data_IF_426994116898
#
_entry.id   IF_426994116898
#
_cell.length_a   1.000
_cell.length_b   1.000
_cell.length_c   1.000
_cell.angle_alpha   90.00
_cell.angle_beta   90.00
_cell.angle_gamma   90.00
#
_symmetry.space_group_name_H-M   'P 1'
#
loop_
_entity.id
_entity.type
_entity.pdbx_description
1 polymer ?
#
# COMPACT_ATOMS: atom_id res chain seq x y z
N UNK A 1 -34.88 45.34 -30.31
CA UNK A 1 -36.47 45.02 -29.81
C UNK A 1 -35.82 43.51 -28.99
N UNK A 2 -35.99 43.80 -27.78
CA UNK A 2 -36.03 43.21 -26.28
C UNK A 2 -34.88 42.20 -25.97
N UNK A 3 -34.46 41.60 -25.16
CA UNK A 3 -33.84 42.40 -24.07
C UNK A 3 -34.62 41.51 -23.30
N UNK A 4 -33.98 40.15 -22.38
CA UNK A 4 -34.23 39.81 -21.72
C UNK A 4 -32.90 39.17 -20.84
N UNK A 5 -32.48 39.79 -19.40
CA UNK A 5 -31.60 39.41 -19.20
C UNK A 5 -31.90 38.48 -18.14
N UNK A 6 -31.13 37.47 -17.82
CA UNK A 6 -31.18 36.40 -16.57
C UNK A 6 -30.42 37.16 -15.36
N UNK A 7 -31.14 37.20 -14.09
CA UNK A 7 -30.78 37.69 -13.15
C UNK A 7 -29.96 36.53 -12.51
N UNK A 8 -28.83 36.39 -11.81
CA UNK A 8 -28.29 35.72 -10.71
C UNK A 8 -28.81 36.15 -9.52
N UNK A 9 -29.58 35.37 -8.81
CA UNK A 9 -29.81 35.85 -7.30
C UNK A 9 -28.77 34.40 -6.81
N UNK A 10 -28.57 35.38 -5.99
CA UNK A 10 -27.42 35.35 -4.85
C UNK A 10 -27.75 35.12 -3.59
N UNK A 11 -27.88 34.23 -2.52
CA UNK A 11 -28.13 34.17 -1.44
C UNK A 11 -29.28 33.13 -0.39
N UNK A 12 -28.44 32.35 0.86
CA UNK A 12 -29.02 32.79 1.52
C UNK A 12 -29.83 31.28 2.23
N UNK A 13 -28.69 30.78 3.19
CA UNK A 13 -29.34 30.67 4.55
C UNK A 13 -30.02 28.58 4.94
N UNK A 14 -29.77 27.54 4.41
CA UNK A 14 -30.21 26.93 5.65
C UNK A 14 -29.35 26.54 6.78
N UNK A 15 -29.80 27.33 7.65
CA UNK A 15 -29.41 26.96 9.46
C UNK A 15 -31.15 26.09 9.94
N UNK A 16 -30.83 25.23 10.63
CA UNK A 16 -31.95 24.92 11.62
C UNK A 16 -32.70 24.10 11.11
N UNK A 17 -33.65 22.93 11.44
CA UNK A 17 -34.53 22.28 12.36
C UNK A 17 -34.72 20.71 12.32
N UNK A 18 -34.63 20.13 13.01
CA UNK A 18 -34.82 18.79 13.50
C UNK A 18 -34.30 18.44 14.97
N UNK A 19 -35.09 19.11 15.93
CA UNK A 19 -34.88 18.65 17.39
C UNK A 19 -36.12 18.20 17.74
N UNK A 20 -36.30 17.07 17.31
CA UNK A 20 -37.76 16.40 17.64
C UNK A 20 -37.59 15.63 18.77
N UNK A 21 -38.25 15.71 20.02
CA UNK A 21 -38.37 14.75 21.03
C UNK A 21 -38.48 13.64 21.06
N UNK A 22 -37.53 13.08 22.18
CA UNK A 22 -37.76 11.71 22.55
C UNK A 22 -37.75 11.72 24.06
N UNK A 23 -39.04 11.41 24.62
CA UNK A 23 -39.49 11.18 25.93
C UNK A 23 -38.42 9.85 26.55
N UNK A 24 -38.47 10.58 28.22
CA UNK A 24 -38.27 9.40 29.00
C UNK A 24 -36.49 8.88 29.38
N UNK A 25 -35.62 9.48 30.14
CA UNK A 25 -34.64 8.84 30.34
C UNK A 25 -34.84 9.72 31.94
N UNK A 26 -35.00 8.20 33.16
CA UNK A 26 -35.06 8.60 34.50
C UNK A 26 -33.85 8.66 34.99
N UNK A 27 -33.41 10.12 35.37
CA UNK A 27 -31.91 10.37 36.45
C UNK A 27 -32.13 9.30 37.42
N UNK A 28 -30.70 8.29 36.98
CA UNK A 28 -30.28 7.05 37.87
C UNK A 28 -28.95 8.28 38.42
N UNK A 29 -28.83 8.53 40.03
CA UNK A 29 -27.76 8.95 40.88
C UNK A 29 -26.73 8.05 40.30
N UNK A 30 -25.46 9.12 39.91
CA UNK A 30 -24.41 8.90 39.90
C UNK A 30 -23.47 8.65 41.67
N UNK A 31 -23.36 7.50 42.20
CA UNK A 31 -22.86 7.44 43.14
C UNK A 31 -21.44 7.71 43.25
N UNK A 32 -20.27 8.41 43.64
CA UNK A 32 -18.83 8.85 43.60
C UNK A 32 -18.19 7.43 43.82
N UNK A 33 -17.55 7.31 42.95
CA UNK A 33 -16.31 6.49 42.78
C UNK A 33 -15.41 6.42 44.05
N UNK A 34 -14.86 5.24 44.81
CA UNK A 34 -14.31 5.54 45.88
C UNK A 34 -12.55 5.68 45.48
N UNK A 35 -11.81 6.46 45.76
CA UNK A 35 -10.94 6.66 45.61
C UNK A 35 -9.79 5.67 45.91
N UNK A 36 -9.36 5.05 44.90
CA UNK A 36 -8.30 3.70 45.07
C UNK A 36 -6.64 4.35 45.45
N UNK A 37 -6.45 4.17 46.49
CA UNK A 37 -5.12 4.42 47.20
C UNK A 37 -4.23 4.08 45.94
N UNK A 38 -2.95 4.84 45.49
CA UNK A 38 -2.13 4.59 44.96
C UNK A 38 -0.82 3.31 45.25
N UNK A 39 -0.43 2.24 44.79
CA UNK A 39 0.74 1.86 45.38
C UNK A 39 1.89 2.33 45.53
N UNK A 40 2.87 2.50 46.46
CA UNK A 40 3.64 2.77 46.66
C UNK A 40 4.84 2.38 45.93
N UNK A 41 5.60 3.66 45.50
CA UNK A 41 6.70 3.61 44.44
C UNK A 41 7.75 1.97 45.00
N UNK A 42 8.15 1.48 43.88
CA UNK A 42 9.63 0.97 43.90
C UNK A 42 10.63 1.53 44.29
N UNK A 43 11.61 1.24 45.36
CA UNK A 43 12.69 1.34 46.14
C UNK A 43 14.19 1.76 44.56
N UNK A 44 14.18 2.83 44.81
CA UNK A 44 15.19 3.40 43.57
C UNK A 44 17.21 3.11 44.07
N UNK A 45 16.91 2.15 43.81
CA UNK A 45 18.71 1.45 44.43
C UNK A 45 18.87 1.42 42.46
N UNK A 46 20.05 2.09 42.17
CA UNK A 46 20.60 1.86 40.99
C UNK A 46 21.45 0.17 40.78
N UNK A 47 20.55 -0.72 40.07
CA UNK A 47 21.72 -1.86 39.64
C UNK A 47 22.48 -1.20 38.80
N UNK A 48 23.56 -1.77 38.94
CA UNK A 48 25.33 -2.01 38.49
C UNK A 48 24.92 -3.25 37.72
N UNK A 49 24.47 -2.88 36.63
CA UNK A 49 24.67 -3.85 35.33
C UNK A 49 26.25 -3.97 34.95
N UNK A 50 26.99 -5.00 35.51
CA UNK A 50 28.43 -5.28 34.54
C UNK A 50 28.25 -5.69 33.28
N UNK A 51 29.23 -4.98 32.53
CA UNK A 51 29.13 -5.03 30.95
C UNK A 51 29.02 -6.35 30.66
N UNK A 52 28.22 -6.22 29.41
CA UNK A 52 28.31 -7.53 28.52
C UNK A 52 30.12 -8.11 28.44
N UNK A 53 30.57 -9.06 28.02
CA UNK A 53 31.95 -9.89 27.28
C UNK A 53 31.62 -9.34 25.79
N UNK A 54 32.99 -8.66 25.21
CA UNK A 54 32.83 -8.37 24.14
C UNK A 54 32.98 -9.11 23.07
N UNK A 55 32.19 -9.77 22.50
CA UNK A 55 32.21 -10.72 21.38
C UNK A 55 33.02 -10.40 20.23
N UNK A 56 33.96 -11.08 20.49
CA UNK A 56 35.19 -11.37 19.18
C UNK A 56 34.24 -11.12 17.90
N UNK A 57 34.46 -10.61 16.98
CA UNK A 57 33.58 -10.59 15.50
C UNK A 57 34.33 -11.57 14.42
N UNK A 58 33.71 -12.65 14.54
CA UNK A 58 34.47 -13.69 14.03
C UNK A 58 33.61 -13.65 12.26
N UNK A 59 34.35 -13.20 11.51
CA UNK A 59 34.55 -12.67 10.45
C UNK A 59 34.21 -14.03 8.95
N UNK A 60 32.82 -14.36 9.09
CA UNK A 60 32.54 -14.96 8.22
C UNK A 60 30.65 -14.50 7.78
N UNK A 61 30.44 -13.38 7.72
CA UNK A 61 28.91 -12.82 7.74
C UNK A 61 29.10 -13.15 5.89
N UNK A 62 28.77 -14.04 4.84
CA UNK A 62 28.99 -13.61 3.67
C UNK A 62 27.35 -12.94 3.43
N UNK A 63 27.51 -11.94 3.07
CA UNK A 63 26.62 -11.02 2.99
C UNK A 63 26.02 -11.69 1.51
N UNK A 64 25.18 -12.01 1.57
CA UNK A 64 24.10 -12.42 -0.19
C UNK A 64 24.13 -11.44 -0.26
N UNK A 65 24.50 -11.25 -1.75
CA UNK A 65 24.40 -9.78 -2.46
C UNK A 65 23.03 -9.58 -2.61
N UNK A 66 22.51 -8.82 -1.95
CA UNK A 66 21.14 -8.03 -2.47
C UNK A 66 21.35 -7.76 -3.86
N UNK A 67 21.01 -8.63 -5.25
CA UNK A 67 20.96 -7.87 -6.40
C UNK A 67 19.70 -6.99 -6.42
N UNK A 68 20.14 -5.33 -6.09
CA UNK A 68 19.21 -4.52 -6.47
C UNK A 68 19.17 -4.12 -7.81
N UNK A 69 18.27 -4.08 -8.37
CA UNK A 69 17.78 -3.76 -9.78
C UNK A 69 18.22 -2.57 -10.01
N UNK A 70 19.34 -1.94 -10.72
CA UNK A 70 18.76 -0.07 -10.73
C UNK A 70 17.55 0.30 -11.79
N UNK A 71 16.79 0.74 -11.66
CA UNK A 71 15.39 1.15 -12.47
C UNK A 71 16.17 1.84 -13.53
N UNK A 72 15.43 1.44 -14.88
CA UNK A 72 15.74 2.05 -16.04
C UNK A 72 14.07 2.44 -16.46
N UNK A 73 14.07 3.55 -17.52
CA UNK A 73 12.93 4.25 -18.14
C UNK A 73 12.71 3.36 -19.29
N UNK A 74 11.01 2.98 -19.13
CA UNK A 74 10.75 2.00 -19.70
C UNK A 74 10.62 2.17 -21.63
N UNK A 75 10.78 3.53 -22.00
CA UNK A 75 10.69 3.73 -23.04
C UNK A 75 12.32 3.35 -23.49
N UNK A 76 13.90 3.52 -22.79
CA UNK A 76 14.80 3.51 -23.17
C UNK A 76 15.32 1.99 -22.99
N UNK A 77 14.13 0.92 -22.89
CA UNK A 77 14.48 -0.37 -22.11
C UNK A 77 13.78 -0.81 -23.68
N UNK A 78 12.76 -0.14 -23.88
CA UNK A 78 11.91 -0.59 -25.45
C UNK A 78 12.92 -0.56 -26.57
N UNK A 79 13.63 0.92 -26.63
CA UNK A 79 14.48 1.11 -28.00
C UNK A 79 15.61 0.10 -27.55
N UNK A 80 16.40 -0.49 -26.58
CA UNK A 80 17.19 -1.26 -26.62
C UNK A 80 16.40 -3.06 -26.79
N UNK A 81 15.37 -3.09 -26.33
CA UNK A 81 15.07 -4.53 -26.81
C UNK A 81 14.15 -4.94 -27.67
N UNK A 82 13.08 -3.55 -27.97
CA UNK A 82 12.65 -3.64 -29.05
C UNK A 82 11.03 -4.30 -29.03
N UNK A 83 10.90 -5.28 -29.90
CA UNK A 83 9.55 -5.98 -29.72
C UNK A 83 9.90 -7.74 -28.68
N UNK A 84 10.92 -7.74 -28.52
CA UNK A 84 11.39 -9.00 -27.42
C UNK A 84 11.03 -8.64 -25.63
N UNK A 85 10.77 -6.84 -25.76
CA UNK A 85 10.25 -6.56 -24.37
C UNK A 85 9.01 -6.77 -24.08
N UNK A 86 8.11 -7.74 -22.92
CA UNK A 86 6.81 -7.57 -22.86
C UNK A 86 6.28 -6.49 -22.45
N UNK A 87 5.25 -5.95 -22.62
CA UNK A 87 4.85 -4.26 -22.25
C UNK A 87 3.62 -4.35 -21.76
N UNK A 88 3.26 -4.54 -20.69
CA UNK A 88 1.45 -4.51 -20.08
C UNK A 88 1.11 -3.06 -20.43
N UNK A 89 0.11 -3.71 -21.35
CA UNK A 89 -0.91 -2.93 -22.43
C UNK A 89 -2.01 -1.84 -21.09
N UNK A 90 -1.82 -2.57 -20.13
CA UNK A 90 -3.04 -2.35 -18.99
C UNK A 90 -2.66 -0.60 -18.16
N UNK A 91 -3.53 0.18 -18.65
CA UNK A 91 -4.00 1.30 -18.23
C UNK A 91 -3.55 1.70 -16.93
N UNK A 92 -2.20 1.14 -16.04
CA UNK A 92 -2.19 1.67 -14.64
C UNK A 92 -2.05 3.06 -14.74
N UNK A 93 -2.46 3.34 -13.48
CA UNK A 93 -2.40 4.92 -12.77
C UNK A 93 -1.35 4.83 -11.76
N UNK A 94 -0.53 5.91 -11.47
CA UNK A 94 0.38 5.71 -10.62
C UNK A 94 -0.27 6.90 -9.29
N UNK A 95 0.27 5.80 -8.20
CA UNK A 95 -0.12 6.53 -7.01
C UNK A 95 1.24 6.79 -5.75
N UNK A 96 1.93 5.95 -5.60
CA UNK A 96 3.30 6.05 -5.14
C UNK A 96 4.06 7.34 -5.22
N UNK A 97 4.66 7.40 -4.51
CA UNK A 97 5.64 8.44 -4.66
C UNK A 97 7.16 7.95 -5.83
N UNK A 98 7.28 6.74 -5.65
CA UNK A 98 8.10 6.86 -6.34
C UNK A 98 8.14 6.70 -8.10
N UNK A 99 8.09 6.88 -8.59
CA UNK A 99 7.20 7.28 -10.12
C UNK A 99 8.47 5.57 -11.12
N UNK A 100 9.78 6.25 -10.83
CA UNK A 100 10.08 5.03 -11.43
C UNK A 100 10.97 3.96 -10.50
N UNK A 101 10.60 2.50 -10.51
CA UNK A 101 10.98 1.26 -9.59
C UNK A 101 11.17 0.56 -10.74
N UNK A 102 12.03 -0.82 -10.04
CA UNK A 102 12.13 -2.17 -10.72
C UNK A 102 12.54 -2.93 -9.49
N UNK A 103 12.57 -4.02 -9.76
CA UNK A 103 12.98 -5.35 -9.38
C UNK A 103 12.38 -6.71 -9.75
N UNK A 104 13.07 -7.75 -8.96
CA UNK A 104 12.69 -9.05 -9.42
C UNK A 104 11.13 -8.89 -8.49
N UNK A 105 10.28 -9.95 -9.37
CA UNK A 105 9.05 -9.67 -9.30
C UNK A 105 8.80 -10.80 -8.66
N UNK A 106 7.76 -10.74 -7.51
CA UNK A 106 6.95 -11.37 -6.46
C UNK A 106 5.31 -11.61 -7.11
N UNK A 107 4.46 -12.49 -7.01
CA UNK A 107 2.92 -12.19 -7.54
C UNK A 107 2.08 -12.63 -6.52
N UNK A 108 1.05 -12.15 -5.96
CA UNK A 108 0.01 -12.54 -5.39
C UNK A 108 -1.30 -12.45 -6.56
N UNK A 109 -2.37 -13.32 -6.28
CA UNK A 109 -3.38 -13.31 -6.98
C UNK A 109 -4.42 -13.79 -5.94
N UNK A 110 -5.52 -12.29 -5.80
CA UNK A 110 -6.78 -12.54 -4.89
C UNK A 110 -7.62 -12.13 -5.48
N UNK A 111 -8.88 -11.66 -4.91
CA UNK A 111 -9.97 -11.38 -5.30
C UNK A 111 -11.05 -10.76 -4.18
N UNK A 112 -10.98 -9.72 -4.34
CA UNK A 112 -11.38 -8.28 -3.45
C UNK A 112 -11.19 -9.11 -2.14
N UNK A 113 -10.26 -9.44 -1.99
CA UNK A 113 -9.43 -9.84 -0.44
C UNK A 113 -7.67 -9.34 -0.18
N UNK A 114 -7.15 -8.83 0.49
CA UNK A 114 -6.28 -8.90 1.13
C UNK A 114 -5.43 -9.31 2.00
N UNK A 115 -5.85 -10.25 2.56
CA UNK A 115 -4.86 -11.10 3.85
C UNK A 115 -4.14 -11.93 3.21
N UNK A 116 -3.56 -12.45 2.32
CA UNK A 116 -2.18 -12.98 1.63
C UNK A 116 -1.36 -11.63 1.59
N UNK A 117 -1.66 -10.94 0.44
CA UNK A 117 -1.00 -9.29 0.23
C UNK A 117 -0.53 -8.95 1.18
N UNK A 118 -1.34 -8.82 2.12
CA UNK A 118 -0.47 -8.11 3.31
C UNK A 118 0.37 -8.72 4.25
N UNK A 119 -0.11 -10.14 4.30
CA UNK A 119 0.67 -11.15 4.69
C UNK A 119 2.20 -11.07 4.48
N UNK A 120 1.75 -10.96 2.65
CA UNK A 120 3.42 -10.82 1.95
C UNK A 120 4.47 -9.54 2.49
N UNK A 121 3.30 -9.11 2.47
CA UNK A 121 4.08 -7.04 2.68
C UNK A 121 4.64 -6.62 3.84
N UNK A 122 4.52 -7.84 4.54
CA UNK A 122 4.98 -7.57 6.15
C UNK A 122 6.11 -8.18 6.58
N UNK A 123 6.59 -9.14 5.25
CA UNK A 123 8.14 -10.29 5.56
C UNK A 123 9.03 -8.94 4.60
N UNK A 124 10.54 -9.11 4.73
CA UNK A 124 11.53 -8.40 3.71
C UNK A 124 11.42 -8.60 2.39
N UNK A 125 11.03 -7.45 1.49
CA UNK A 125 10.77 -7.21 0.01
C UNK A 125 12.24 -7.48 -0.64
N UNK A 126 13.31 -7.14 0.10
CA UNK A 126 14.90 -7.01 -0.61
C UNK A 126 14.68 -6.47 -2.14
N UNK A 127 13.61 -5.23 -2.03
CA UNK A 127 13.47 -4.68 -3.48
C UNK A 127 12.95 -5.08 -4.29
N UNK A 128 12.18 -6.25 -4.34
CA UNK A 128 11.33 -6.82 -5.19
C UNK A 128 9.84 -5.76 -5.42
N UNK A 129 9.42 -6.19 -6.58
CA UNK A 129 8.20 -5.85 -7.24
C UNK A 129 6.99 -6.79 -6.66
N UNK A 130 5.94 -6.08 -5.89
CA UNK A 130 4.29 -7.31 -6.21
C UNK A 130 3.69 -6.70 -7.08
N UNK A 131 3.91 -7.84 -8.03
CA UNK A 131 2.36 -8.14 -8.73
C UNK A 131 1.39 -9.01 -8.01
N UNK A 132 0.12 -7.99 -8.38
CA UNK A 132 -1.28 -8.63 -7.71
C UNK A 132 -1.84 -8.45 -8.93
N UNK A 133 -2.56 -9.89 -9.15
CA UNK A 133 -3.99 -10.21 -9.71
C UNK A 133 -5.19 -10.04 -8.54
N UNK A 134 -5.75 -8.68 -9.06
CA UNK A 134 -6.62 -8.45 -8.10
C UNK A 134 -7.98 -8.86 -9.05
N UNK A 135 -7.93 -9.19 -9.86
CA UNK A 135 -8.88 -9.59 -11.36
C UNK A 135 -9.78 -8.16 -11.90
N UNK A 136 -8.76 -7.31 -11.73
CA UNK A 136 -9.20 -6.39 -12.35
C UNK A 136 -10.90 -5.13 -11.20
N UNK A 137 -10.99 -5.78 -10.09
CA UNK A 137 -12.06 -5.24 -9.39
C UNK A 137 -12.10 -3.77 -8.81
N UNK A 138 -13.23 -3.32 -9.55
CA UNK A 138 -12.77 -1.99 -9.05
C UNK A 138 -13.90 -1.59 -7.60
N UNK A 139 -14.66 -2.87 -6.92
CA UNK A 139 -15.31 -3.25 -5.94
C UNK A 139 -14.92 -2.76 -4.90
N UNK A 140 -13.92 -3.10 -4.64
CA UNK A 140 -12.72 -3.04 -3.16
C UNK A 140 -11.08 -2.65 -3.40
N UNK A 141 -10.88 -1.98 -2.75
CA UNK A 141 -9.46 -1.34 -2.21
C UNK A 141 -9.01 -2.72 -1.85
N UNK A 142 -7.76 -3.17 -2.07
CA UNK A 142 -6.81 -4.37 -1.77
C UNK A 142 -5.92 -3.83 -0.87
N UNK A 143 -5.15 -2.51 -1.49
CA UNK A 143 -4.10 -1.54 -0.55
C UNK A 143 -4.62 -0.15 -0.39
N UNK A 144 -4.16 0.28 0.72
CA UNK A 144 -4.16 1.45 1.51
C UNK A 144 -2.63 1.92 2.48
N UNK A 145 -3.29 3.38 2.96
CA UNK A 145 -1.71 3.52 3.51
C UNK A 145 -1.46 2.38 4.55
N UNK A 146 -1.80 1.76 5.44
CA UNK A 146 -0.91 1.07 6.70
C UNK A 146 -0.61 -0.14 5.77
N UNK A 147 -1.43 -0.71 4.43
CA UNK A 147 0.14 -1.80 3.78
C UNK A 147 1.23 -1.17 2.89
N UNK A 148 0.64 -0.49 2.28
CA UNK A 148 1.76 0.46 1.76
C UNK A 148 3.06 0.73 2.81
N UNK A 149 2.73 1.58 3.86
CA UNK A 149 3.73 1.87 4.47
C UNK A 149 4.24 0.71 5.08
N UNK A 150 3.63 -0.66 5.38
CA UNK A 150 4.64 -2.12 5.88
C UNK A 150 5.45 -2.23 4.52
N UNK A 151 5.04 -2.06 3.20
CA UNK A 151 5.72 -2.11 2.36
C UNK A 151 7.03 -1.87 1.98
N UNK A 152 6.71 -0.30 2.03
CA UNK A 152 7.70 0.37 2.43
C UNK A 152 9.15 0.16 3.28
N UNK A 153 8.50 0.16 4.50
CA UNK A 153 9.38 -0.24 5.72
C UNK A 153 9.92 -1.47 5.87
N UNK A 154 9.63 -2.44 5.04
CA UNK A 154 10.10 -3.55 4.67
C UNK A 154 10.58 -3.92 3.27
N UNK A 155 11.18 -2.81 3.04
CA UNK A 155 12.12 -2.56 1.85
C UNK A 155 11.41 -2.96 0.15
N UNK A 156 10.18 -2.70 0.10
CA UNK A 156 9.74 -3.27 -1.45
C UNK A 156 9.87 -2.27 -1.93
N UNK A 157 10.38 -2.71 -3.58
CA UNK A 157 10.52 -1.15 -4.64
C UNK A 157 8.85 -0.71 -5.27
N UNK A 158 8.30 -1.92 -4.89
CA UNK A 158 7.25 -1.15 -5.34
C UNK A 158 6.03 -2.11 -5.50
N UNK A 159 4.92 -1.72 -6.40
CA UNK A 159 3.78 -2.61 -6.39
C UNK A 159 2.70 -2.51 -7.54
N UNK A 160 2.33 -3.33 -8.29
CA UNK A 160 1.43 -3.24 -9.41
C UNK A 160 0.27 -4.33 -9.33
N UNK A 161 -0.42 -3.33 -9.50
CA UNK A 161 -2.03 -3.99 -8.56
C UNK A 161 -2.76 -3.47 -10.29
N UNK A 162 -3.71 -4.55 -10.19
CA UNK A 162 -4.63 -5.46 -11.25
C UNK A 162 -5.80 -5.11 -10.61
N UNK A 163 -5.87 -3.96 -10.04
CA UNK A 163 -7.25 -3.83 -9.02
C UNK A 163 -7.34 -2.46 -8.78
N UNK A 164 -8.02 -2.12 -7.84
CA UNK A 164 -8.41 -0.76 -6.86
C UNK A 164 -7.55 -0.39 -5.50
N UNK A 165 -6.61 0.81 -5.25
CA UNK A 165 -6.99 1.28 -3.94
C UNK A 165 -7.23 2.26 -3.40
N UNK A 166 -6.74 2.69 -2.03
CA UNK A 166 -7.48 3.75 -1.28
C UNK A 166 -6.24 4.53 -0.68
N UNK A 167 -7.11 5.71 -0.19
CA UNK A 167 -6.29 6.69 1.12
C UNK A 167 -4.95 7.53 -0.19
N UNK A 168 -5.22 7.48 -1.26
CA UNK A 168 -4.34 8.09 -2.63
C UNK A 168 -3.33 9.32 -2.31
N UNK A 169 -3.90 9.98 -1.17
CA UNK A 169 -3.10 11.14 -0.78
C UNK A 169 -1.68 10.58 -0.55
N UNK A 170 -2.19 9.73 0.90
CA UNK A 170 -1.07 9.46 1.79
C UNK A 170 -0.37 8.66 0.91
N UNK A 171 -0.76 7.35 0.50
CA UNK A 171 -0.26 6.78 -0.82
C UNK A 171 1.36 7.41 -1.43
N UNK A 172 0.95 8.75 -2.14
CA UNK A 172 1.67 9.13 -3.06
C UNK A 172 2.82 10.36 -2.26
N UNK A 173 2.84 10.33 -0.50
CA UNK A 173 3.88 10.83 0.10
C UNK A 173 4.84 9.35 0.53
N UNK A 174 4.71 8.08 -0.19
CA UNK A 174 5.36 7.26 0.06
C UNK A 174 6.61 7.05 -0.61
N UNK A 175 7.65 6.43 -0.40
CA UNK A 175 8.99 6.19 -1.27
C UNK A 175 9.01 4.67 -1.74
N UNK A 176 7.59 4.40 -2.38
CA UNK A 176 7.23 3.28 -2.89
C UNK A 176 6.65 3.68 -4.36
N UNK A 177 6.84 2.77 -5.25
CA UNK A 177 6.51 2.77 -6.57
C UNK A 177 4.52 2.01 -6.64
N UNK A 178 3.88 2.56 -6.65
CA UNK A 178 2.40 2.02 -7.43
C UNK A 178 1.88 2.49 -7.86
N UNK A 179 1.48 1.48 -8.92
CA UNK A 179 0.64 1.23 -9.88
C UNK A 179 -1.05 0.26 -9.82
N UNK A 180 -1.89 1.04 -10.00
CA UNK A 180 -3.38 0.37 -9.75
C UNK A 180 -4.31 1.08 -10.87
N UNK A 181 -5.07 0.04 -11.02
CA UNK A 181 -5.93 0.91 -11.97
C UNK A 181 -7.25 1.64 -11.42
N UNK A 182 -7.51 2.33 -10.21
CA UNK A 182 -8.36 2.97 -9.76
C UNK A 182 -8.35 2.96 -8.19
N UNK A 183 -9.35 4.01 -7.57
CA UNK A 183 -9.56 4.26 -6.53
C UNK A 183 -10.92 3.90 -5.87
N UNK A 184 -10.93 3.63 -4.62
CA UNK A 184 -12.02 3.02 -4.26
C UNK A 184 -11.86 3.03 -2.49
N UNK A 185 -13.05 3.67 -2.19
CA UNK A 185 -12.84 3.76 -0.24
C UNK A 185 -13.72 2.84 0.16
N UNK A 186 -13.81 1.34 -0.51
CA UNK A 186 -14.29 0.36 0.07
C UNK A 186 -13.24 -0.66 0.45
N UNK A 187 -13.01 -1.51 1.71
CA UNK A 187 -11.91 -2.37 2.11
C UNK A 187 -12.19 -3.46 1.66
N UNK A 188 -11.58 -3.95 1.38
CA UNK A 188 -11.59 -5.73 1.02
C UNK A 188 -12.17 -6.68 2.07
N UNK A 189 -11.82 -8.11 1.74
CA UNK A 189 -12.03 -8.42 2.72
C UNK A 189 -10.75 -8.97 3.25
N UNK A 190 -11.02 -10.35 4.32
CA UNK A 190 -9.68 -10.80 4.59
C UNK A 190 -9.59 -12.22 5.10
N UNK A 191 -10.20 -13.23 4.01
CA UNK A 191 -10.44 -14.74 4.23
C UNK A 191 -9.10 -15.22 3.76
N UNK A 192 -8.05 -14.69 3.17
CA UNK A 192 -7.37 -15.41 2.88
C UNK A 192 -7.20 -15.94 1.85
N UNK A 193 -7.92 -16.24 0.85
CA UNK A 193 -8.00 -17.19 -0.22
C UNK A 193 -7.40 -16.07 -1.41
N UNK A 194 -6.55 -16.70 -2.38
CA UNK A 194 -5.65 -16.57 -3.53
C UNK A 194 -4.12 -17.72 -3.05
N UNK A 195 -3.35 -16.85 -4.35
CA UNK A 195 -1.96 -17.61 -4.28
C UNK A 195 -0.70 -17.21 -4.33
N UNK A 196 0.03 -17.09 -3.86
CA UNK A 196 1.63 -16.59 -3.76
C UNK A 196 2.52 -17.24 -4.82
N UNK A 197 3.14 -16.62 -5.61
CA UNK A 197 4.01 -16.74 -6.41
C UNK A 197 4.19 -17.72 -7.64
N UNK A 198 2.45 -17.90 -7.70
CA UNK A 198 1.98 -18.65 -9.30
C UNK A 198 2.02 -17.71 -9.91
N UNK A 199 2.19 -18.09 -11.26
CA UNK A 199 1.89 -16.93 -12.65
C UNK A 199 0.69 -16.12 -12.56
N UNK A 200 1.01 -15.06 -12.62
CA UNK A 200 0.15 -14.15 -12.92
C UNK A 200 -0.33 -13.28 -14.32
N UNK A 201 -1.60 -13.63 -15.30
CA UNK A 201 -1.48 -12.50 -16.53
C UNK A 201 -2.09 -11.31 -16.36
N UNK A 202 -1.92 -10.42 -16.73
CA UNK A 202 -2.62 -9.10 -16.83
C UNK A 202 -1.76 -8.12 -18.04
N UNK A 203 -3.51 -8.20 -19.13
CA UNK A 203 -3.06 -7.70 -20.17
C UNK A 203 -2.71 -9.18 -20.72
N UNK A 204 -1.72 -8.41 -21.88
CA UNK A 204 -1.00 -9.65 -22.39
C UNK A 204 0.22 -10.28 -21.75
N UNK A 205 0.73 -9.64 -20.77
CA UNK A 205 1.64 -10.07 -20.11
C UNK A 205 1.26 -11.24 -19.28
N UNK A 206 2.30 -11.67 -19.07
CA UNK A 206 2.17 -13.14 -17.91
C UNK A 206 3.33 -12.75 -16.95
N UNK A 207 3.76 -12.13 -15.59
CA UNK A 207 4.77 -12.16 -14.22
C UNK A 207 4.80 -13.67 -14.03
N UNK A 208 5.89 -13.84 -13.77
CA UNK A 208 6.61 -15.05 -12.81
C UNK A 208 7.33 -14.64 -11.93
N UNK A 209 7.66 -15.26 -10.64
CA UNK A 209 8.37 -15.01 -9.39
C UNK A 209 9.77 -15.13 -10.26
N UNK A 210 10.12 -14.17 -9.83
CA UNK A 210 12.07 -13.96 -10.54
C UNK A 210 11.92 -13.22 -11.81
N UNK A 211 10.93 -13.00 -12.25
CA UNK A 211 11.44 -11.73 -13.74
C UNK A 211 11.43 -10.56 -13.04
N UNK A 212 12.25 -9.72 -14.34
CA UNK A 212 12.78 -8.55 -13.63
C UNK A 212 11.75 -7.41 -14.35
N UNK A 213 10.93 -6.60 -13.59
CA UNK A 213 9.53 -5.49 -14.02
C UNK A 213 10.80 -4.13 -14.17
N UNK A 214 10.09 -3.47 -14.74
CA UNK A 214 10.51 -1.96 -14.34
C UNK A 214 9.22 -1.45 -14.77
N UNK A 215 9.17 0.06 -14.10
CA UNK A 215 7.61 0.94 -14.20
C UNK A 215 7.96 2.02 -14.31
N UNK A 216 7.31 3.03 -14.88
CA UNK A 216 7.29 4.50 -14.53
C UNK A 216 6.14 5.47 -14.76
N UNK A 217 5.95 6.19 -15.51
CA UNK A 217 4.78 7.03 -16.30
C UNK A 217 4.41 6.68 -17.04
N UNK A 218 5.64 6.25 -18.03
CA UNK A 218 4.83 5.70 -19.24
C UNK A 218 4.34 4.30 -19.37
N UNK A 219 5.15 3.11 -18.58
CA UNK A 219 3.98 1.76 -18.49
C UNK A 219 4.95 0.99 -17.51
N UNK A 220 4.53 -0.49 -18.01
CA UNK A 220 4.87 -1.57 -16.91
C UNK A 220 6.05 -2.49 -17.88
N UNK A 221 6.76 -2.80 -18.14
CA UNK A 221 7.59 -3.76 -18.79
C UNK A 221 8.20 -4.89 -18.40
N UNK A 222 8.27 -6.03 -18.52
CA UNK A 222 9.21 -7.52 -18.00
C UNK A 222 10.41 -7.48 -19.22
N UNK A 223 11.45 -7.53 -18.41
CA UNK A 223 12.30 -8.11 -19.10
C UNK A 223 12.47 -9.79 -19.77
N UNK A 224 13.23 -9.75 -21.04
CA UNK A 224 13.31 -11.07 -21.42
C UNK A 224 14.09 -11.69 -20.35
N UNK A 225 13.73 -13.57 -20.84
CA UNK A 225 14.89 -14.49 -19.82
C UNK A 225 15.59 -14.59 -20.64
#
# INVERSE_FOLDING_TARGET
>A
MSGSGVQIATGGRYLARAAAQLPGCEARLCRPARRRQAPAAPDDRPITLAAPPRRTRTSSEETGSQMSVTPVPTADLYDEYGESLAICATGFRQFGGRRLFAGPVRTVRCHEDNALLRSLLHTPGEGAVLVVDGGGSPRTALVGDLIAGAAEANGWAGLIINGSVRDSVALGGLDLGIKALGTVPRKSGKTGDGAVDEPVTIGDVTFRAGDTVHADDDGVVVLPR
#
